data_IF_066403741929
#
_entry.id   IF_066403741929
#
_cell.length_a   1.000
_cell.length_b   1.000
_cell.length_c   1.000
_cell.angle_alpha   90.00
_cell.angle_beta   90.00
_cell.angle_gamma   90.00
#
_symmetry.space_group_name_H-M   'P 1'
#
loop_
_entity.id
_entity.type
_entity.pdbx_description
1 polymer ?
#
# COMPACT_ATOMS: atom_id res chain seq x y z
N UNK A 1 -2.69 -5.31 -35.39
CA UNK A 1 -2.45 -5.33 -34.15
C UNK A 1 -1.61 -5.91 -33.41
N UNK A 2 -0.91 -7.27 -33.72
CA UNK A 2 0.71 -7.91 -32.90
C UNK A 2 1.68 -7.12 -33.00
N UNK A 3 1.89 -6.92 -34.09
CA UNK A 3 3.31 -5.78 -34.09
C UNK A 3 3.46 -4.98 -33.08
N UNK A 4 2.31 -3.83 -33.17
CA UNK A 4 2.19 -2.40 -32.08
C UNK A 4 2.53 -2.80 -30.52
N UNK A 5 1.50 -3.96 -30.30
CA UNK A 5 1.34 -4.85 -28.94
C UNK A 5 3.34 -5.43 -28.32
N UNK A 6 3.62 -6.16 -29.35
CA UNK A 6 5.19 -6.19 -29.74
C UNK A 6 6.08 -5.13 -29.31
N UNK A 7 6.59 -4.01 -30.08
CA UNK A 7 6.65 -3.03 -30.22
C UNK A 7 6.92 -2.59 -28.59
N UNK A 8 5.40 -2.54 -28.39
CA UNK A 8 5.29 -1.34 -26.70
C UNK A 8 5.89 -2.47 -26.10
N UNK A 9 5.65 -3.24 -25.54
CA UNK A 9 6.24 -4.64 -24.86
C UNK A 9 8.02 -4.06 -24.96
N UNK A 10 8.54 -4.18 -26.45
CA UNK A 10 9.73 -4.77 -26.31
C UNK A 10 10.70 -2.90 -25.89
N UNK A 11 9.86 -2.15 -26.16
CA UNK A 11 10.23 -0.35 -25.63
C UNK A 11 10.02 -0.28 -23.81
N UNK A 12 9.16 -1.01 -23.45
CA UNK A 12 8.99 -0.96 -22.40
C UNK A 12 9.91 -1.70 -21.55
N UNK A 13 9.94 -2.56 -21.51
CA UNK A 13 11.19 -3.64 -21.26
C UNK A 13 12.68 -3.25 -21.36
N UNK A 14 13.01 -2.41 -22.58
CA UNK A 14 13.97 -1.56 -22.78
C UNK A 14 14.38 -0.21 -21.83
N UNK A 15 13.01 0.47 -21.94
CA UNK A 15 13.11 1.57 -20.33
C UNK A 15 13.23 0.97 -18.98
N UNK A 16 13.32 -0.46 -18.98
CA UNK A 16 13.60 -1.43 -17.71
C UNK A 16 12.14 -2.13 -16.70
N UNK A 17 11.24 -1.55 -17.30
CA UNK A 17 9.65 -2.23 -17.00
C UNK A 17 9.61 -3.28 -17.24
N UNK A 18 10.50 -4.39 -16.48
CA UNK A 18 10.63 -5.80 -16.52
C UNK A 18 10.74 -6.25 -14.47
N UNK A 19 9.90 -7.05 -14.16
CA UNK A 19 9.64 -7.58 -12.95
C UNK A 19 11.28 -8.10 -12.58
N UNK A 20 12.08 -7.96 -12.92
CA UNK A 20 13.47 -8.36 -12.28
C UNK A 20 14.10 -6.79 -11.96
N UNK A 21 13.98 -5.19 -12.55
CA UNK A 21 14.20 -4.54 -12.27
C UNK A 21 13.07 -3.44 -11.02
N UNK A 22 11.77 -4.30 -11.14
CA UNK A 22 10.83 -3.90 -10.28
C UNK A 22 11.34 -4.87 -8.64
N UNK A 23 11.78 -5.61 -8.78
CA UNK A 23 12.21 -6.56 -7.79
C UNK A 23 13.29 -5.92 -6.91
N UNK A 24 14.48 -5.55 -7.71
CA UNK A 24 15.13 -4.60 -7.03
C UNK A 24 14.65 -3.47 -6.95
N UNK A 25 13.86 -2.47 -6.92
CA UNK A 25 13.41 -1.61 -6.71
C UNK A 25 12.90 -2.04 -5.46
N UNK A 26 11.84 -2.79 -5.03
CA UNK A 26 11.02 -2.68 -3.88
C UNK A 26 12.20 -3.34 -3.00
N UNK A 27 13.71 -4.22 -3.21
CA UNK A 27 14.40 -4.35 -2.10
C UNK A 27 15.24 -3.54 -2.26
N UNK A 28 15.20 -2.31 -2.48
CA UNK A 28 15.69 -0.91 -2.11
C UNK A 28 15.16 -0.75 -1.31
N UNK A 29 13.57 -0.40 -1.32
CA UNK A 29 12.60 -0.11 -0.81
C UNK A 29 12.62 -0.61 0.73
N UNK A 30 12.76 -1.90 0.72
CA UNK A 30 12.81 -2.70 2.06
C UNK A 30 13.77 -2.61 2.62
N UNK A 31 15.26 -1.98 2.12
CA UNK A 31 16.52 -1.45 2.73
C UNK A 31 16.23 -0.49 3.46
N UNK A 32 15.67 0.71 2.66
CA UNK A 32 15.15 2.25 3.30
C UNK A 32 14.09 2.04 4.48
N UNK A 33 13.35 0.93 4.19
CA UNK A 33 11.85 1.13 5.22
C UNK A 33 13.22 0.37 6.29
N UNK A 34 13.70 -0.81 6.88
CA UNK A 34 14.81 -1.02 7.70
C UNK A 34 15.64 0.29 8.14
N UNK A 35 16.32 0.98 7.53
CA UNK A 35 16.94 2.01 7.96
C UNK A 35 16.32 2.69 8.46
N UNK A 36 14.71 3.57 8.43
CA UNK A 36 14.12 4.22 8.92
C UNK A 36 13.62 3.77 10.16
N UNK A 37 13.05 2.59 10.40
CA UNK A 37 12.57 1.75 11.54
C UNK A 37 13.60 2.25 12.26
N UNK A 38 14.73 1.39 11.98
CA UNK A 38 16.00 1.99 12.79
C UNK A 38 16.36 3.27 13.69
N UNK A 39 16.37 4.28 12.67
CA UNK A 39 16.68 5.31 13.05
C UNK A 39 15.00 6.22 13.71
N UNK A 40 14.04 6.06 13.28
CA UNK A 40 12.93 6.96 13.98
C UNK A 40 12.51 6.26 15.60
N UNK A 41 12.84 4.67 15.69
CA UNK A 41 12.29 3.64 16.63
C UNK A 41 11.25 3.59 16.22
N UNK A 42 10.57 3.48 15.33
CA UNK A 42 8.75 3.21 15.35
C UNK A 42 8.84 2.27 14.27
N UNK A 43 7.39 1.82 14.42
CA UNK A 43 7.20 0.81 13.48
C UNK A 43 6.42 1.16 11.76
N UNK A 44 6.97 1.71 11.26
CA UNK A 44 7.05 2.46 9.96
C UNK A 44 7.34 1.65 8.84
N UNK A 45 6.50 1.93 7.58
CA UNK A 45 6.40 0.78 6.29
C UNK A 45 6.17 1.89 5.07
N UNK A 46 7.30 1.11 4.22
CA UNK A 46 7.53 2.63 3.17
C UNK A 46 6.73 1.50 2.02
N UNK A 47 5.32 2.71 1.12
CA UNK A 47 4.61 1.80 0.60
C UNK A 47 4.14 2.93 -0.44
N UNK A 48 3.57 2.54 -1.55
CA UNK A 48 3.23 3.46 -2.61
C UNK A 48 3.95 3.17 -3.90
N UNK A 49 4.22 3.79 -4.86
CA UNK A 49 5.02 3.17 -6.03
C UNK A 49 6.08 2.64 -5.84
N UNK A 50 6.89 3.37 -5.18
CA UNK A 50 8.72 3.85 -4.70
C UNK A 50 8.78 1.83 -4.12
N UNK A 51 8.10 1.57 -3.10
CA UNK A 51 7.87 0.20 -2.76
C UNK A 51 7.66 -0.62 -3.57
N UNK A 52 6.52 -0.47 -3.93
CA UNK A 52 5.67 -1.63 -4.65
C UNK A 52 6.75 -2.16 -6.00
N UNK A 53 7.65 -0.93 -6.24
CA UNK A 53 8.38 -1.79 -7.16
C UNK A 53 8.35 -1.03 -9.10
N UNK A 54 6.63 -0.80 -8.96
CA UNK A 54 6.43 -0.35 -10.02
C UNK A 54 5.50 1.36 -10.19
N UNK A 55 5.75 2.34 -11.49
CA UNK A 55 5.17 3.49 -11.67
C UNK A 55 5.66 4.20 -10.20
N UNK A 56 7.15 4.05 -9.53
CA UNK A 56 7.25 5.12 -9.28
C UNK A 56 8.14 6.55 -10.26
N UNK A 57 8.66 5.75 -11.07
CA UNK A 57 9.11 6.46 -12.30
C UNK A 57 8.44 6.37 -13.70
N UNK A 58 7.28 6.91 -14.67
CA UNK A 58 6.82 6.38 -15.28
C UNK A 58 7.44 6.38 -17.00
N UNK A 59 8.93 6.66 -16.76
CA UNK A 59 9.10 7.01 -17.95
C UNK A 59 10.60 5.73 -18.07
N UNK A 60 10.78 4.58 -17.09
CA UNK A 60 11.66 4.04 -16.66
C UNK A 60 12.05 3.46 -15.45
N UNK A 61 12.07 2.68 -15.20
CA UNK A 61 12.67 1.82 -13.95
C UNK A 61 14.34 1.81 -13.73
N UNK A 62 14.64 2.95 -13.19
CA UNK A 62 16.57 3.06 -12.82
C UNK A 62 16.65 3.24 -11.66
N UNK A 63 15.93 3.16 -10.52
CA UNK A 63 16.19 3.15 -9.25
C UNK A 63 15.81 4.83 -8.44
N UNK A 64 15.56 5.54 -9.81
CA UNK A 64 15.07 7.23 -9.20
C UNK A 64 13.75 7.45 -9.17
N UNK A 65 13.21 8.36 -8.82
CA UNK A 65 11.87 8.87 -7.97
C UNK A 65 11.66 10.31 -9.26
N UNK A 66 10.68 10.17 -10.12
CA UNK A 66 9.96 11.22 -10.58
C UNK A 66 9.67 12.36 -9.60
N UNK A 67 10.16 13.48 -10.72
CA UNK A 67 10.24 14.82 -9.59
C UNK A 67 8.24 15.46 -9.33
N UNK A 68 7.46 14.51 -9.96
CA UNK A 68 6.42 14.53 -9.40
C UNK A 68 5.84 13.14 -8.30
N UNK A 69 6.42 12.32 -8.24
CA UNK A 69 6.39 11.82 -7.40
C UNK A 69 6.70 11.18 -6.33
N UNK A 70 5.96 11.01 -4.93
CA UNK A 70 6.57 11.05 -3.50
C UNK A 70 6.87 9.59 -3.05
N UNK A 71 7.23 9.60 -2.03
CA UNK A 71 7.71 8.06 -1.26
C UNK A 71 6.48 8.10 -0.26
N UNK A 72 5.83 7.24 -0.16
CA UNK A 72 4.59 7.21 1.27
C UNK A 72 5.04 6.53 2.27
N UNK A 73 4.92 6.73 3.30
CA UNK A 73 5.50 6.01 4.63
C UNK A 73 3.84 6.10 5.63
N UNK A 74 3.61 4.04 5.69
CA UNK A 74 2.67 4.35 7.02
C UNK A 74 3.52 4.15 8.18
N UNK A 75 3.01 5.28 9.02
CA UNK A 75 3.63 4.94 10.40
C UNK A 75 2.61 4.42 11.47
N UNK A 76 2.80 2.94 12.08
CA UNK A 76 2.14 2.50 13.37
C UNK A 76 2.49 3.66 14.72
N UNK A 77 0.84 3.78 14.43
CA UNK A 77 0.83 3.96 16.28
C UNK A 77 1.38 3.41 17.42
N UNK A 78 1.87 3.53 18.58
CA UNK A 78 2.51 2.84 19.77
C UNK A 78 1.47 3.07 21.21
N UNK A 79 0.88 2.10 21.36
CA UNK A 79 0.26 1.77 22.89
C UNK A 79 -0.99 1.27 22.27
N UNK A 80 -2.07 1.74 21.40
CA UNK A 80 -2.94 1.22 20.72
C UNK A 80 -2.97 0.14 19.98
N UNK A 81 -4.12 -0.86 19.80
CA UNK A 81 -4.43 -1.82 18.69
C UNK A 81 -6.09 -2.12 18.57
N UNK A 82 -6.71 -1.91 17.42
CA UNK A 82 -8.15 -1.96 17.47
C UNK A 82 -8.17 -3.38 17.10
N UNK A 83 -9.58 -3.36 17.68
CA UNK A 83 -10.41 -5.11 17.68
C UNK A 83 -11.67 -4.74 17.12
N UNK A 84 -12.20 -5.62 16.10
CA UNK A 84 -13.64 -5.68 15.48
C UNK A 84 -14.25 -6.14 16.78
N UNK A 85 -15.32 -6.04 17.11
CA UNK A 85 -16.59 -6.52 17.96
C UNK A 85 -17.01 -7.48 17.25
N UNK A 86 -16.46 -8.77 18.17
CA UNK A 86 -18.16 -9.62 17.40
C UNK A 86 -17.07 -10.94 16.15
N UNK A 87 -15.91 -10.40 16.10
CA UNK A 87 -15.13 -11.13 14.84
C UNK A 87 -14.83 -12.09 15.57
N UNK A 88 -14.74 -12.94 16.61
CA UNK A 88 -15.01 -14.29 17.16
C UNK A 88 -13.11 -14.77 17.24
N UNK A 89 -12.47 -13.49 16.96
CA UNK A 89 -10.81 -14.49 16.86
C UNK A 89 -9.78 -14.18 17.70
N UNK A 90 -10.64 -14.08 19.27
CA UNK A 90 -9.90 -13.63 20.14
C UNK A 90 -10.75 -14.79 21.23
N UNK A 91 -9.68 -15.74 21.77
CA UNK A 91 -9.80 -15.78 23.24
C UNK A 91 -9.91 -15.20 24.54
N UNK A 92 -9.85 -15.23 25.15
CA UNK A 92 -9.97 -13.96 26.61
C UNK A 92 -8.82 -13.74 27.08
N UNK A 93 -7.89 -14.72 26.68
CA UNK A 93 -6.16 -14.74 27.37
C UNK A 93 -5.87 -14.01 26.34
N UNK A 94 -5.69 -13.57 25.35
CA UNK A 94 -4.93 -12.64 24.19
C UNK A 94 -5.46 -11.55 24.07
N UNK A 95 -6.41 -10.75 24.55
CA UNK A 95 -6.55 -9.31 24.43
C UNK A 95 -5.39 -9.08 25.50
N UNK A 96 -4.39 -8.14 24.86
CA UNK A 96 -3.09 -7.23 24.85
C UNK A 96 -4.23 -6.11 25.65
N UNK A 97 -3.52 -5.77 26.96
CA UNK A 97 -4.40 -4.43 27.68
C UNK A 97 -4.56 -3.31 27.08
N UNK A 98 -3.60 -3.44 25.68
CA UNK A 98 -3.96 -2.39 24.94
C UNK A 98 -4.95 -1.99 23.91
N UNK A 99 -5.57 -3.45 23.93
CA UNK A 99 -6.52 -3.26 22.75
C UNK A 99 -7.83 -2.97 23.31
N UNK A 100 -8.55 -1.67 22.12
CA UNK A 100 -9.97 -1.16 21.71
C UNK A 100 -10.51 -2.01 21.13
N UNK A 101 -11.61 -2.75 21.51
CA UNK A 101 -12.83 -2.75 20.44
C UNK A 101 -13.32 -2.00 19.75
N UNK A 102 -13.99 -1.89 18.54
CA UNK A 102 -14.48 -1.02 18.05
C UNK A 102 -15.66 -1.72 16.94
N UNK A 103 -16.42 -0.32 16.74
CA UNK A 103 -17.73 -0.87 15.54
C UNK A 103 -17.25 -0.97 14.33
N UNK A 104 -17.63 -2.03 13.18
CA UNK A 104 -17.10 -1.78 11.81
C UNK A 104 -18.18 -1.84 10.87
N UNK A 105 -18.39 -1.26 10.12
CA UNK A 105 -19.40 -1.06 9.39
C UNK A 105 -18.52 -0.44 7.82
N UNK A 106 -18.90 -1.23 6.79
CA UNK A 106 -18.22 -0.54 5.46
C UNK A 106 -17.16 -0.08 4.70
N UNK A 107 -16.35 -1.42 5.52
CA UNK A 107 -14.94 -0.77 5.51
C UNK A 107 -14.30 0.35 5.81
N UNK A 108 -15.29 0.79 7.55
CA UNK A 108 -14.78 1.84 8.22
C UNK A 108 -14.98 1.37 9.76
N UNK A 109 -14.44 1.50 10.45
CA UNK A 109 -14.24 1.63 12.28
C UNK A 109 -14.60 3.15 13.03
N UNK A 110 -15.24 2.82 13.47
CA UNK A 110 -15.56 3.70 14.34
C UNK A 110 -14.81 4.20 15.61
N UNK A 111 -13.79 5.03 15.17
CA UNK A 111 -12.77 5.32 16.46
C UNK A 111 -12.64 6.82 16.07
N UNK A 112 -12.91 7.77 16.96
CA UNK A 112 -12.73 9.22 17.12
C UNK A 112 -10.98 9.28 16.65
N UNK A 113 -10.89 10.03 16.28
CA UNK A 113 -8.81 10.75 16.27
C UNK A 113 -9.10 12.18 15.65
N UNK A 114 -8.16 12.90 16.55
CA UNK A 114 -7.99 14.35 16.02
C UNK A 114 -7.02 14.77 14.66
N UNK A 115 -7.17 13.76 13.90
CA UNK A 115 -7.29 13.86 12.13
C UNK A 115 -8.23 14.21 11.57
N UNK A 116 -8.34 14.83 10.67
CA UNK A 116 -9.75 14.78 9.41
C UNK A 116 -8.85 14.24 8.03
N UNK A 117 -7.50 14.04 8.35
CA UNK A 117 -6.70 13.68 6.68
C UNK A 117 -5.61 12.41 7.00
N UNK A 118 -5.81 11.49 6.05
CA UNK A 118 -4.52 10.18 6.56
C UNK A 118 -3.43 10.91 6.14
N UNK A 119 -2.75 11.53 5.91
CA UNK A 119 -1.19 12.03 5.22
C UNK A 119 -0.75 13.58 5.62
N UNK A 120 0.31 13.63 6.16
CA UNK A 120 1.08 14.37 6.32
C UNK A 120 1.94 14.42 5.21
N UNK A 121 2.24 15.36 4.12
CA UNK A 121 2.87 15.89 3.08
C UNK A 121 4.30 16.57 4.14
N UNK A 122 5.06 16.01 2.87
CA UNK A 122 6.72 16.86 3.57
C UNK A 122 7.31 17.43 2.40
N UNK A 123 7.14 18.52 1.65
CA UNK A 123 8.13 18.74 0.45
C UNK A 123 9.54 18.22 0.04
N UNK A 124 9.70 17.79 -0.89
CA UNK A 124 11.11 17.27 -1.22
C UNK A 124 12.22 19.04 -0.83
N UNK A 125 13.35 18.12 -0.78
CA UNK A 125 14.54 18.70 -1.27
C UNK A 125 15.73 18.34 -2.01
N UNK A 126 17.05 18.80 -2.39
CA UNK A 126 17.61 18.26 -3.33
C UNK A 126 18.28 16.93 -3.41
N UNK A 127 18.39 16.55 -2.02
CA UNK A 127 18.51 15.09 -1.64
C UNK A 127 17.53 14.18 -1.41
N UNK A 128 16.12 14.58 -1.48
CA UNK A 128 15.03 13.99 -1.01
C UNK A 128 13.73 14.05 -1.91
N UNK A 129 13.52 13.01 -2.04
CA UNK A 129 12.16 13.22 -3.02
C UNK A 129 10.81 14.03 -1.22
N UNK A 130 9.34 14.08 -2.39
CA UNK A 130 8.84 14.42 -1.22
C UNK A 130 8.07 13.13 -0.40
N UNK A 131 7.83 13.48 0.72
CA UNK A 131 7.09 12.19 1.33
C UNK A 131 6.11 12.71 2.07
N UNK A 132 4.98 11.38 1.96
CA UNK A 132 3.82 11.67 1.82
C UNK A 132 3.65 10.43 3.30
N UNK A 133 3.50 11.34 5.24
CA UNK A 133 3.38 9.77 6.14
C UNK A 133 2.02 9.93 6.30
N UNK A 134 1.58 8.46 6.73
CA UNK A 134 0.57 8.53 6.87
C UNK A 134 0.24 7.67 7.83
N UNK A 135 -0.33 8.34 9.15
CA UNK A 135 -0.43 7.58 10.50
C UNK A 135 -1.31 6.55 10.50
N UNK A 136 -0.81 5.03 11.12
CA UNK A 136 -2.01 4.26 11.40
C UNK A 136 -2.25 3.70 12.50
N UNK A 137 -3.61 3.20 13.36
CA UNK A 137 -3.57 2.25 14.38
C UNK A 137 -3.54 1.00 13.73
N UNK A 138 -2.64 -0.17 14.63
CA UNK A 138 -2.55 -1.30 14.20
C UNK A 138 -3.91 -2.12 14.73
N UNK A 139 -4.37 -2.76 14.17
CA UNK A 139 -5.73 -3.90 13.97
C UNK A 139 -5.21 -5.15 14.75
N UNK A 140 -6.02 -5.88 15.27
CA UNK A 140 -5.55 -7.02 15.41
C UNK A 140 -5.56 -8.47 14.08
N UNK A 141 -6.87 -8.07 13.34
CA UNK A 141 -6.74 -8.75 12.00
C UNK A 141 -8.00 -7.83 11.46
N UNK A 142 -7.32 -8.47 10.00
CA UNK A 142 -8.21 -7.64 8.80
C UNK A 142 -9.62 -8.37 9.20
N UNK A 143 -10.31 -7.65 8.66
CA UNK A 143 -11.99 -7.93 8.36
C UNK A 143 -11.84 -9.30 7.26
N UNK A 144 -13.38 -10.06 6.75
CA UNK A 144 -12.90 -11.31 5.81
C UNK A 144 -13.30 -11.06 4.67
N UNK A 145 -12.46 -11.00 4.30
CA UNK A 145 -12.60 -10.52 2.22
C UNK A 145 -12.81 -11.40 1.56
N UNK A 146 -13.65 -11.16 0.82
CA UNK A 146 -14.28 -12.13 -0.13
C UNK A 146 -13.40 -13.34 -0.95
N UNK A 147 -11.90 -12.71 -1.61
CA UNK A 147 -11.27 -13.39 -2.45
C UNK A 147 -10.78 -14.22 -1.32
N UNK A 148 -10.91 -13.86 0.14
CA UNK A 148 -10.06 -15.60 1.02
C UNK A 148 -10.96 -16.30 1.09
N UNK A 149 -11.85 -16.34 0.90
CA UNK A 149 -13.35 -17.43 1.26
C UNK A 149 -13.49 -17.95 0.65
N UNK A 150 -13.28 -19.42 1.18
CA UNK A 150 -13.73 -21.00 0.79
C UNK A 150 -14.76 -20.80 -0.53
N UNK A 151 -13.96 -21.05 -1.87
CA UNK A 151 -15.20 -21.63 -3.35
C UNK A 151 -14.72 -20.43 -3.89
N UNK A 152 -14.08 -19.31 -3.75
CA UNK A 152 -14.35 -17.62 -4.50
C UNK A 152 -13.28 -18.23 -5.42
N UNK A 153 -13.60 -17.78 -7.06
CA UNK A 153 -12.76 -18.15 -7.96
C UNK A 153 -12.35 -16.63 -8.11
N UNK A 154 -10.67 -16.61 -7.74
CA UNK A 154 -9.81 -15.36 -8.21
C UNK A 154 -8.99 -15.54 -9.07
N UNK A 155 -8.13 -14.83 -10.03
CA UNK A 155 -7.35 -14.58 -11.19
C UNK A 155 -5.44 -14.80 -10.22
N UNK A 156 -5.96 -14.25 -9.44
CA UNK A 156 -4.23 -14.71 -8.46
C UNK A 156 -4.54 -15.77 -8.09
N UNK A 157 -3.02 -16.44 -8.15
CA UNK A 157 -2.47 -17.40 -7.38
C UNK A 157 -2.87 -18.43 -6.37
N UNK A 158 -3.38 -19.40 -5.58
CA UNK A 158 -3.66 -19.14 -4.04
C UNK A 158 -2.25 -19.27 -3.31
N UNK A 159 -0.71 -19.47 -3.83
CA UNK A 159 -0.02 -19.75 -3.08
C UNK A 159 0.53 -17.85 -3.05
N UNK A 160 -0.26 -17.21 -3.76
CA UNK A 160 0.35 -15.46 -3.78
C UNK A 160 -1.03 -15.10 -3.03
N UNK A 161 -2.42 -15.85 -2.51
CA UNK A 161 -2.99 -15.50 -1.71
C UNK A 161 -2.73 -15.67 -0.92
N UNK A 162 -2.10 -16.92 -0.13
CA UNK A 162 -1.91 -17.52 1.31
C UNK A 162 -1.06 -16.71 1.90
N UNK A 163 0.22 -16.16 0.89
CA UNK A 163 1.19 -15.47 1.06
C UNK A 163 1.20 -13.68 1.60
N UNK A 164 0.34 -12.99 0.99
CA UNK A 164 -0.67 -11.97 0.96
C UNK A 164 -1.41 -11.41 2.24
N UNK A 165 -1.90 -12.83 2.73
CA UNK A 165 -2.94 -12.96 4.08
C UNK A 165 -2.07 -13.12 5.17
N UNK A 166 -1.15 -14.46 5.01
CA UNK A 166 0.02 -14.29 6.46
C UNK A 166 1.03 -13.40 6.96
N UNK A 167 1.23 -12.56 5.65
CA UNK A 167 2.41 -11.72 5.69
C UNK A 167 2.19 -10.23 5.93
N UNK A 168 0.94 -9.75 6.50
CA UNK A 168 -0.06 -8.35 6.44
C UNK A 168 0.05 -8.49 7.33
N UNK A 169 0.34 -6.93 7.99
CA UNK A 169 -0.17 -6.54 9.07
C UNK A 169 -1.52 -5.45 9.11
N UNK A 170 -2.61 -5.96 9.94
CA UNK A 170 -3.94 -4.97 10.15
C UNK A 170 -3.95 -3.72 10.69
N UNK A 171 -4.30 -2.74 9.34
CA UNK A 171 -4.10 -1.18 10.45
C UNK A 171 -5.56 -0.81 9.71
N UNK A 172 -5.85 0.70 10.50
CA UNK A 172 -6.68 2.02 10.15
C UNK A 172 -6.24 2.93 9.72
N UNK A 173 -6.56 3.47 9.02
CA UNK A 173 -6.21 5.05 8.85
C UNK A 173 -7.22 6.42 8.63
N UNK A 174 -6.62 7.39 8.58
CA UNK A 174 -7.51 8.34 8.96
C UNK A 174 -8.21 8.98 7.68
N UNK A 175 -9.33 8.28 7.29
CA UNK A 175 -9.66 8.43 5.93
C UNK A 175 -11.59 7.97 6.50
N UNK A 176 -12.41 8.65 6.68
CA UNK A 176 -13.22 8.81 7.18
C UNK A 176 -14.22 9.05 5.62
N UNK A 177 -15.85 8.71 5.42
CA UNK A 177 -16.66 8.89 5.10
C UNK A 177 -16.65 10.64 4.71
N UNK A 178 -17.11 11.38 3.32
CA UNK A 178 -17.48 12.81 3.77
C UNK A 178 -18.77 13.28 4.84
N UNK A 179 -18.18 14.14 5.69
CA UNK A 179 -19.02 14.60 6.45
C UNK A 179 -18.86 13.67 7.96
N UNK A 180 -17.74 12.63 8.03
CA UNK A 180 -17.33 11.77 9.28
C UNK A 180 -16.27 12.25 9.60
N UNK A 181 -15.65 13.27 9.13
CA UNK A 181 -13.65 13.43 9.48
C UNK A 181 -13.94 13.78 10.83
N UNK A 182 -12.66 12.99 11.00
CA UNK A 182 -12.58 12.94 12.99
C UNK A 182 -13.04 12.07 13.09
N UNK A 183 -13.88 11.13 13.11
CA UNK A 183 -15.06 10.18 13.18
C UNK A 183 -15.16 8.70 13.32
N UNK A 184 -14.59 8.60 11.87
CA UNK A 184 -13.91 6.86 11.51
C UNK A 184 -12.67 7.29 10.72
N UNK A 185 -12.33 5.60 10.99
CA UNK A 185 -11.18 5.53 10.30
C UNK A 185 -11.47 4.44 9.19
N UNK A 186 -10.70 4.47 8.28
CA UNK A 186 -10.89 3.32 7.17
C UNK A 186 -9.92 2.22 7.33
N UNK A 187 -10.20 0.50 7.41
CA UNK A 187 -9.22 -0.39 7.42
C UNK A 187 -8.15 -0.29 6.22
N UNK A 188 -7.10 -0.20 5.85
CA UNK A 188 -6.25 -0.13 4.71
C UNK A 188 -5.67 -1.34 4.57
N UNK A 189 -5.48 -1.82 2.72
CA UNK A 189 -4.64 -2.91 2.49
C UNK A 189 -3.60 -2.51 1.88
N UNK A 190 -3.13 -1.13 2.27
CA UNK A 190 -1.62 -0.56 1.32
C UNK A 190 -0.77 -2.14 1.49
N UNK A 191 -0.91 -2.78 2.19
CA UNK A 191 0.34 -3.88 2.62
C UNK A 191 0.23 -4.90 1.51
N UNK A 192 -0.82 -5.16 1.79
CA UNK A 192 -1.73 -6.46 1.14
C UNK A 192 -1.54 -5.84 -0.63
N UNK A 193 -1.79 -4.61 -1.10
CA UNK A 193 -1.85 -4.05 -2.36
C UNK A 193 -0.12 -4.58 -2.58
N UNK A 194 0.81 -3.84 -1.86
CA UNK A 194 2.29 -3.78 -2.32
C UNK A 194 2.63 -5.49 -2.15
N UNK A 195 2.01 -6.37 -1.44
CA UNK A 195 2.92 -7.70 -1.16
C UNK A 195 2.10 -7.99 -2.93
N UNK A 196 0.73 -7.99 -3.57
CA UNK A 196 0.44 -8.09 -4.81
C UNK A 196 1.22 -7.39 -5.82
N UNK A 197 1.44 -6.16 -5.69
CA UNK A 197 1.91 -5.71 -6.73
C UNK A 197 3.79 -6.23 -6.91
N UNK A 198 4.07 -7.13 -5.70
CA UNK A 198 5.73 -7.79 -5.99
C UNK A 198 5.57 -8.68 -6.62
N UNK A 199 4.46 -9.72 -6.68
CA UNK A 199 3.90 -10.62 -7.54
C UNK A 199 3.63 -10.66 -9.13
N UNK A 200 3.57 -9.24 -9.05
CA UNK A 200 3.34 -9.10 -10.94
C UNK A 200 4.41 -9.78 -11.96
N UNK A 201 3.75 -10.65 -12.49
CA UNK A 201 4.48 -10.81 -14.02
C UNK A 201 5.18 -9.24 -14.63
N UNK A 202 5.95 -9.23 -15.54
CA UNK A 202 6.82 -8.04 -16.47
C UNK A 202 5.26 -7.65 -16.68
N UNK A 203 4.26 -8.27 -17.75
CA UNK A 203 3.22 -7.98 -18.56
C UNK A 203 2.45 -7.05 -18.10
N UNK A 204 1.74 -7.85 -16.57
CA UNK A 204 1.05 -6.86 -15.92
C UNK A 204 1.58 -5.53 -14.82
N UNK A 205 2.92 -6.22 -14.56
CA UNK A 205 3.53 -4.61 -14.22
C UNK A 205 3.55 -3.48 -15.52
N UNK A 206 3.97 -4.10 -16.89
CA UNK A 206 3.87 -2.73 -17.20
C UNK A 206 2.23 -2.12 -18.52
N UNK A 207 1.20 -3.42 -17.98
CA UNK A 207 -0.09 -2.64 -17.96
C UNK A 207 -0.16 -1.41 -16.74
N UNK A 208 0.01 -2.16 -15.78
CA UNK A 208 -0.02 -1.27 -14.37
C UNK A 208 0.44 -0.11 -14.46
N UNK A 209 1.69 0.38 -14.86
CA UNK A 209 2.54 1.45 -15.81
C UNK A 209 1.96 2.38 -16.39
N UNK A 210 1.72 1.89 -17.84
CA UNK A 210 0.45 1.99 -18.51
C UNK A 210 -0.70 2.77 -18.24
N UNK A 211 -1.49 1.89 -17.67
CA UNK A 211 -2.22 2.66 -17.09
C UNK A 211 -2.43 3.88 -16.25
N UNK A 212 -1.50 4.00 -15.48
CA UNK A 212 -1.00 5.18 -14.32
C UNK A 212 -0.32 6.50 -15.60
N UNK A 213 0.28 5.94 -16.91
CA UNK A 213 0.58 7.01 -17.31
C UNK A 213 -0.67 7.61 -18.20
N UNK A 214 -1.39 6.87 -18.48
CA UNK A 214 -2.47 7.36 -19.36
C UNK A 214 -3.52 8.07 -18.00
N UNK A 215 -3.54 7.73 -16.82
CA UNK A 215 -4.17 8.32 -15.83
C UNK A 215 -3.21 10.22 -15.89
N UNK A 216 -2.43 9.67 -15.06
CA UNK A 216 -1.46 11.13 -14.58
C UNK A 216 -0.82 11.78 -15.55
N UNK A 217 -0.72 11.24 -17.47
CA UNK A 217 0.06 12.55 -17.74
C UNK A 217 -1.19 12.88 -18.80
N UNK A 218 -2.22 12.09 -19.62
CA UNK A 218 -3.13 12.07 -20.22
C UNK A 218 -3.82 12.63 -20.37
N UNK A 219 -5.22 12.07 -19.17
CA UNK A 219 -6.17 12.56 -18.91
C UNK A 219 -6.40 13.66 -17.99
N UNK A 220 -5.61 13.57 -16.73
CA UNK A 220 -5.29 14.98 -15.91
C UNK A 220 -4.83 16.06 -16.63
N UNK A 221 -4.11 16.11 -17.64
CA UNK A 221 -3.59 17.23 -18.62
C UNK A 221 -4.83 17.58 -19.21
N UNK A 222 -5.73 16.89 -19.65
CA UNK A 222 -6.90 17.37 -20.36
C UNK A 222 -7.92 18.21 -19.73
N UNK A 223 -8.04 18.22 -18.54
CA UNK A 223 -9.08 18.38 -17.74
C UNK A 223 -8.22 19.67 -17.07
#
# INVERSE_FOLDING_TARGET
>A
ESEFSKRLHESLSSSGFTRINAAVQSGTAAALEKILRQSLGSQCFLVGSFADGWGNCLTGICGRTDADSDMDVTEFQTGLQLHIAGSGVHDEMERKVTCKEVEFSDGHIKHQIDSSKPNVATSGMTLRPSVDIVRAIPCCFYPEFEIFRPGYKSCIPEDILSAIRSDTQCHAVAAAPPGLEGQCMRFSTTLMERALMHSLTTLQGQLFVMLKYIIKRVIVKRV
#
